data_IF_679940815659
#
_entry.id   IF_679940815659
#
_cell.length_a   1.000
_cell.length_b   1.000
_cell.length_c   1.000
_cell.angle_alpha   90.00
_cell.angle_beta   90.00
_cell.angle_gamma   90.00
#
_symmetry.space_group_name_H-M   'P 1'
#
loop_
_entity.id
_entity.type
_entity.pdbx_description
1 polymer ?
#
# COMPACT_ATOMS: atom_id res chain seq x y z
N UNK A 1 69.27 63.27 -38.69
CA UNK A 1 68.89 64.31 -37.63
C UNK A 1 67.65 64.09 -37.81
N UNK A 2 66.60 62.82 -37.31
CA UNK A 2 65.83 62.25 -36.55
C UNK A 2 64.12 62.96 -36.68
N UNK A 3 63.41 62.34 -37.27
CA UNK A 3 62.89 61.17 -37.17
C UNK A 3 61.32 61.38 -36.06
N UNK A 4 59.92 61.35 -36.08
CA UNK A 4 59.08 60.93 -36.28
C UNK A 4 58.30 60.86 -34.78
N UNK A 5 57.07 60.77 -34.75
CA UNK A 5 55.40 60.10 -34.18
C UNK A 5 55.09 61.22 -33.28
N UNK A 6 53.90 60.99 -33.37
CA UNK A 6 52.53 60.29 -33.45
C UNK A 6 52.39 59.95 -31.77
N UNK A 7 50.96 60.33 -31.57
CA UNK A 7 50.80 60.14 -29.86
C UNK A 7 49.19 59.56 -30.06
N UNK A 8 48.80 58.43 -29.09
CA UNK A 8 48.10 57.36 -29.47
C UNK A 8 47.29 56.94 -28.25
N UNK A 9 46.22 57.27 -27.57
CA UNK A 9 45.71 57.10 -26.49
C UNK A 9 45.67 55.60 -25.92
N UNK A 10 46.21 54.70 -24.70
CA UNK A 10 46.07 53.51 -24.33
C UNK A 10 45.13 53.22 -23.17
N UNK A 11 44.19 53.05 -22.88
CA UNK A 11 43.38 53.07 -21.54
C UNK A 11 43.48 51.38 -21.09
N UNK A 12 44.38 51.72 -19.63
CA UNK A 12 44.27 50.21 -19.48
C UNK A 12 43.82 49.52 -18.36
N UNK A 13 43.04 48.31 -18.75
CA UNK A 13 42.34 47.12 -17.79
C UNK A 13 43.34 46.32 -17.35
N UNK A 14 43.20 46.69 -16.00
CA UNK A 14 43.44 45.92 -14.74
C UNK A 14 43.01 44.31 -15.19
N UNK A 15 43.67 43.18 -15.94
CA UNK A 15 43.20 41.51 -15.80
C UNK A 15 43.43 41.22 -13.91
N UNK A 16 42.04 41.20 -13.20
CA UNK A 16 42.12 40.12 -12.49
C UNK A 16 41.86 38.72 -13.22
N UNK A 17 43.00 37.22 -12.28
CA UNK A 17 42.87 36.80 -13.07
C UNK A 17 41.80 36.32 -11.96
N UNK A 18 40.44 36.00 -13.54
CA UNK A 18 39.21 34.80 -12.88
C UNK A 18 39.84 33.17 -12.08
N UNK A 19 39.51 33.33 -11.00
CA UNK A 19 38.86 31.14 -10.88
C UNK A 19 38.77 30.66 -11.70
N UNK A 20 38.73 29.59 -11.91
CA UNK A 20 38.08 29.04 -12.80
C UNK A 20 37.09 28.84 -11.70
N UNK A 21 35.85 28.50 -12.97
CA UNK A 21 34.35 28.00 -12.13
C UNK A 21 34.69 26.33 -11.92
N UNK A 22 34.43 25.73 -11.47
CA UNK A 22 34.42 24.30 -11.19
C UNK A 22 33.06 24.24 -12.23
N UNK A 23 33.34 23.94 -13.47
CA UNK A 23 32.49 23.63 -14.70
C UNK A 23 32.70 21.65 -15.05
N UNK A 24 32.28 21.08 -14.51
CA UNK A 24 32.22 19.84 -14.79
C UNK A 24 31.70 19.21 -15.66
N UNK A 25 31.98 18.86 -16.61
CA UNK A 25 30.68 18.71 -18.00
C UNK A 25 30.93 17.07 -17.49
N UNK A 26 29.64 16.56 -16.61
CA UNK A 26 29.22 15.53 -16.49
C UNK A 26 28.23 15.03 -18.01
N UNK A 27 28.64 13.21 -18.07
CA UNK A 27 28.33 12.91 -19.25
C UNK A 27 26.20 12.40 -18.90
N UNK A 28 25.87 12.87 -20.33
CA UNK A 28 24.44 12.43 -19.82
C UNK A 28 24.03 10.97 -19.45
N UNK A 29 23.31 10.88 -18.39
CA UNK A 29 23.19 9.53 -17.80
C UNK A 29 22.20 8.57 -19.43
N UNK A 30 23.03 7.06 -19.39
CA UNK A 30 22.30 6.49 -20.45
C UNK A 30 21.39 5.63 -20.48
N UNK A 31 20.08 6.53 -20.57
CA UNK A 31 18.86 5.93 -20.50
C UNK A 31 18.52 4.79 -21.36
N UNK A 32 17.65 3.54 -21.03
CA UNK A 32 16.90 3.00 -21.95
C UNK A 32 15.71 3.27 -22.08
N UNK A 33 15.53 3.16 -23.40
CA UNK A 33 14.10 3.60 -24.20
C UNK A 33 12.94 2.53 -23.24
N UNK A 34 12.38 3.33 -23.07
CA UNK A 34 10.72 3.04 -22.22
C UNK A 34 9.89 2.50 -23.48
N UNK A 35 10.30 1.57 -23.87
CA UNK A 35 9.58 0.68 -24.48
C UNK A 35 8.58 -0.60 -24.11
N UNK A 36 9.37 -1.28 -22.85
CA UNK A 36 9.10 -2.04 -22.83
C UNK A 36 8.58 -1.68 -20.88
N UNK A 37 6.84 -1.62 -20.60
CA UNK A 37 6.33 -1.25 -19.60
C UNK A 37 6.20 -3.19 -18.80
N UNK A 38 6.71 -3.81 -18.79
CA UNK A 38 6.50 -5.18 -18.02
C UNK A 38 6.57 -5.06 -16.63
N UNK A 39 7.43 -4.20 -16.40
CA UNK A 39 7.68 -3.88 -14.94
C UNK A 39 7.25 -3.31 -14.32
N UNK A 40 5.97 -2.45 -14.69
CA UNK A 40 5.10 -1.99 -13.84
C UNK A 40 3.63 -2.48 -13.73
N UNK A 41 3.14 -1.77 -12.72
CA UNK A 41 1.37 -1.99 -12.88
C UNK A 41 0.32 -0.69 -12.44
N UNK A 42 -0.63 -0.57 -12.95
CA UNK A 42 -1.24 0.39 -12.76
C UNK A 42 -2.86 0.00 -12.31
N UNK A 43 -3.00 0.30 -11.03
CA UNK A 43 -4.62 0.39 -10.32
C UNK A 43 -5.59 1.09 -11.35
N UNK A 44 -6.62 0.79 -11.02
CA UNK A 44 -7.24 -0.30 -10.45
C UNK A 44 -6.95 -1.75 -11.62
N UNK A 45 -6.71 -2.69 -10.99
CA UNK A 45 -6.61 -3.55 -11.81
C UNK A 45 -6.99 -4.85 -12.36
N UNK A 46 -8.36 -4.69 -12.17
CA UNK A 46 -9.33 -5.69 -12.23
C UNK A 46 -10.73 -5.27 -11.63
N UNK A 47 -12.11 -4.75 -12.19
CA UNK A 47 -13.51 -4.57 -11.81
C UNK A 47 -13.86 -6.29 -11.40
N UNK A 48 -15.11 -5.82 -10.56
CA UNK A 48 -16.07 -6.80 -9.98
C UNK A 48 -15.23 -7.77 -9.32
N UNK A 49 -14.27 -6.76 -8.24
CA UNK A 49 -13.58 -7.55 -7.31
C UNK A 49 -13.97 -6.56 -5.80
N UNK A 50 -14.38 -7.06 -4.80
CA UNK A 50 -14.97 -6.97 -3.55
C UNK A 50 -14.20 -7.13 -2.69
N UNK A 51 -13.73 -6.80 -1.60
CA UNK A 51 -13.14 -7.39 -0.51
C UNK A 51 -12.03 -8.16 -0.62
N UNK A 52 -10.60 -8.19 -1.57
CA UNK A 52 -10.07 -8.67 -1.95
C UNK A 52 -9.17 -9.13 -0.56
N UNK A 53 -9.06 -10.64 -0.71
CA UNK A 53 -7.50 -11.04 -0.08
C UNK A 53 -6.73 -12.01 -0.88
N UNK A 54 -5.32 -11.97 -1.10
CA UNK A 54 -4.28 -11.66 -1.73
C UNK A 54 -3.03 -12.77 -1.08
N UNK A 55 -2.89 -13.85 -2.03
CA UNK A 55 -2.12 -14.75 -1.45
C UNK A 55 -1.43 -15.29 -2.35
N UNK A 56 0.22 -14.82 -2.30
CA UNK A 56 1.25 -14.96 -3.51
C UNK A 56 1.72 -16.89 -2.59
N UNK A 57 1.39 -17.33 -3.69
CA UNK A 57 1.75 -19.48 -3.49
C UNK A 57 2.35 -19.79 -4.92
N UNK A 58 3.89 -20.17 -4.78
CA UNK A 58 4.23 -21.00 -5.53
C UNK A 58 4.37 -20.61 -6.82
N UNK A 59 4.73 -19.18 -6.96
CA UNK A 59 4.63 -18.69 -8.21
C UNK A 59 3.58 -18.04 -8.74
N UNK A 60 2.26 -17.86 -8.16
CA UNK A 60 1.23 -17.42 -8.65
C UNK A 60 0.97 -16.39 -7.24
N UNK A 61 -0.05 -15.76 -8.25
CA UNK A 61 -1.35 -15.06 -7.13
C UNK A 61 -2.58 -15.45 -7.01
N UNK A 62 -2.72 -15.57 -5.86
CA UNK A 62 -4.50 -16.04 -5.66
C UNK A 62 -5.30 -14.69 -4.80
N UNK A 63 -6.23 -14.53 -5.60
CA UNK A 63 -7.38 -13.48 -4.90
C UNK A 63 -8.65 -14.06 -4.64
N UNK A 64 -9.04 -14.38 -3.30
CA UNK A 64 -9.98 -14.44 -2.96
C UNK A 64 -11.11 -13.11 -2.96
N UNK A 65 -12.37 -13.33 -3.21
CA UNK A 65 -12.99 -11.93 -3.50
C UNK A 65 -14.38 -12.39 -2.49
N UNK A 66 -15.36 -11.26 -2.66
CA UNK A 66 -16.87 -11.20 -2.43
C UNK A 66 -17.77 -11.85 -3.63
N UNK A 67 -18.54 -12.43 -3.24
CA UNK A 67 -19.55 -13.08 -5.00
C UNK A 67 -19.45 -14.35 -5.13
N UNK A 68 -20.66 -14.86 -5.92
CA UNK A 68 -20.94 -16.20 -6.30
C UNK A 68 -21.39 -16.78 -5.21
N UNK A 69 -21.78 -18.31 -5.28
CA UNK A 69 -22.66 -18.41 -4.09
C UNK A 69 -21.42 -19.42 -3.05
N UNK A 70 -20.16 -19.57 -4.25
CA UNK A 70 -19.48 -20.90 -3.00
C UNK A 70 -17.97 -20.06 -3.61
N UNK A 71 -18.19 -18.89 -3.62
CA UNK A 71 -16.69 -17.84 -4.15
C UNK A 71 -15.65 -18.02 -4.80
N UNK A 72 -15.13 -17.56 -5.18
CA UNK A 72 -13.90 -18.22 -6.77
C UNK A 72 -13.01 -17.71 -6.37
N UNK A 73 -12.14 -18.00 -6.43
CA UNK A 73 -10.45 -17.94 -6.60
C UNK A 73 -9.90 -17.57 -7.46
N UNK A 74 -9.40 -16.85 -8.07
CA UNK A 74 -8.85 -15.65 -9.30
C UNK A 74 -7.36 -16.07 -9.50
N UNK A 75 -6.61 -16.41 -10.11
CA UNK A 75 -4.75 -16.69 -9.93
C UNK A 75 -4.43 -16.30 -11.38
N UNK A 76 -3.09 -15.55 -11.23
CA UNK A 76 -1.99 -14.85 -12.08
C UNK A 76 -0.53 -15.60 -11.94
N UNK A 77 0.17 -15.72 -12.70
CA UNK A 77 1.20 -15.74 -12.62
C UNK A 77 1.81 -14.54 -12.69
N UNK A 78 1.52 -13.46 -12.53
CA UNK A 78 2.57 -11.90 -13.48
C UNK A 78 1.46 -11.02 -12.28
N UNK A 79 1.60 -10.23 -11.43
CA UNK A 79 1.46 -9.90 -10.66
C UNK A 79 0.04 -8.26 -11.19
N UNK A 80 0.54 -7.86 -12.40
CA UNK A 80 -0.24 -7.17 -12.99
C UNK A 80 -1.61 -7.41 -13.38
N UNK A 81 -1.45 -8.50 -14.02
CA UNK A 81 -2.09 -9.82 -15.09
C UNK A 81 -3.46 -10.09 -14.72
N UNK A 82 -4.25 -9.18 -13.82
CA UNK A 82 -5.93 -9.87 -12.80
C UNK A 82 -6.65 -10.11 -14.34
N UNK A 83 -7.32 -8.60 -15.27
CA UNK A 83 -8.23 -9.04 -16.58
C UNK A 83 -8.25 -10.42 -16.86
N UNK A 84 -6.44 -10.90 -17.26
CA UNK A 84 -7.71 -12.42 -18.10
C UNK A 84 -6.70 -13.88 -16.78
N UNK A 85 -6.73 -13.21 -15.25
CA UNK A 85 -6.80 -14.24 -14.33
C UNK A 85 -7.41 -15.77 -14.54
N UNK A 86 -7.49 -16.58 -14.78
CA UNK A 86 -7.84 -17.98 -14.64
C UNK A 86 -9.02 -17.90 -13.62
N UNK A 87 -9.74 -18.52 -13.33
CA UNK A 87 -10.95 -18.39 -12.08
C UNK A 87 -11.26 -19.79 -11.95
N UNK A 88 -11.68 -20.09 -10.38
CA UNK A 88 -11.97 -21.40 -10.53
C UNK A 88 -13.15 -21.25 -8.76
N UNK A 89 -13.99 -22.45 -8.86
CA UNK A 89 -14.98 -22.44 -7.84
C UNK A 89 -14.25 -23.03 -6.71
N UNK A 90 -14.25 -21.94 -5.60
CA UNK A 90 -13.27 -22.90 -4.12
C UNK A 90 -14.23 -23.40 -2.99
N UNK A 91 -15.10 -22.59 -2.39
CA UNK A 91 -15.97 -23.44 -1.56
C UNK A 91 -17.22 -24.20 -1.96
N UNK A 92 -17.23 -25.55 -1.45
CA UNK A 92 -18.11 -26.28 -1.78
C UNK A 92 -19.22 -26.03 -0.87
N UNK A 93 -20.47 -26.01 -1.89
CA UNK A 93 -21.68 -25.34 -0.82
C UNK A 93 -22.12 -25.99 0.52
N UNK A 94 -22.13 -25.19 1.59
CA UNK A 94 -22.64 -25.41 2.82
C UNK A 94 -23.80 -25.83 2.48
N UNK A 95 -24.45 -27.31 3.56
CA UNK A 95 -26.24 -27.28 3.71
C UNK A 95 -26.52 -25.91 4.53
N UNK A 96 -25.86 -25.10 5.45
CA UNK A 96 -26.46 -23.60 6.08
C UNK A 96 -26.78 -22.74 5.78
N UNK A 97 -25.81 -22.25 4.43
CA UNK A 97 -25.56 -21.20 4.13
C UNK A 97 -26.58 -21.10 2.69
N UNK A 98 -27.03 -20.14 2.35
CA UNK A 98 -28.05 -19.87 1.33
C UNK A 98 -27.76 -19.01 0.31
N UNK A 99 -27.17 -17.45 1.04
CA UNK A 99 -26.53 -16.45 -0.14
C UNK A 99 -26.06 -15.47 1.02
N UNK A 100 -25.77 -14.56 0.40
CA UNK A 100 -24.81 -13.46 1.10
C UNK A 100 -23.24 -13.79 0.75
N UNK A 101 -22.68 -14.61 0.78
CA UNK A 101 -21.19 -15.03 0.54
C UNK A 101 -20.27 -14.05 0.34
N UNK A 102 -19.89 -13.23 1.76
CA UNK A 102 -18.80 -12.18 1.42
C UNK A 102 -17.69 -12.82 2.11
N UNK A 103 -16.52 -11.92 1.86
CA UNK A 103 -15.47 -11.70 2.29
C UNK A 103 -14.57 -12.99 2.57
N UNK A 104 -14.03 -13.44 1.87
CA UNK A 104 -13.73 -14.52 1.99
C UNK A 104 -12.14 -14.39 2.14
N UNK A 105 -11.48 -14.86 3.47
CA UNK A 105 -10.20 -14.49 3.58
C UNK A 105 -9.53 -16.43 3.67
N UNK A 106 -8.16 -15.89 3.39
CA UNK A 106 -7.63 -17.82 3.33
C UNK A 106 -6.34 -17.53 3.78
N UNK A 107 -5.90 -18.76 4.70
CA UNK A 107 -4.90 -18.98 5.36
C UNK A 107 -4.19 -20.38 5.61
N UNK A 108 -2.78 -20.30 5.63
CA UNK A 108 -1.62 -21.47 5.37
C UNK A 108 -1.91 -21.94 6.69
N UNK A 109 -2.42 -22.86 7.38
CA UNK A 109 -2.40 -23.01 9.11
C UNK A 109 -2.58 -24.77 9.57
N UNK A 110 -1.38 -25.39 10.29
CA UNK A 110 -1.27 -26.90 10.50
C UNK A 110 -1.36 -27.71 9.18
N UNK A 111 -0.59 -27.27 7.92
CA UNK A 111 -0.44 -27.93 6.91
C UNK A 111 -1.77 -28.30 6.11
N UNK A 112 -3.18 -27.43 6.48
CA UNK A 112 -4.03 -27.04 5.42
C UNK A 112 -4.72 -25.61 5.04
N UNK A 113 -5.06 -25.43 3.78
CA UNK A 113 -5.42 -24.18 3.70
C UNK A 113 -6.74 -23.87 4.87
N UNK A 114 -7.24 -22.71 5.20
CA UNK A 114 -8.57 -22.58 5.82
C UNK A 114 -8.48 -21.23 5.26
N UNK A 115 -9.80 -21.72 4.87
CA UNK A 115 -10.85 -20.42 4.35
C UNK A 115 -11.95 -19.72 5.20
N UNK A 116 -11.64 -18.41 5.72
CA UNK A 116 -12.96 -17.65 6.44
C UNK A 116 -13.73 -16.78 6.06
N UNK A 117 -15.11 -17.17 6.07
CA UNK A 117 -16.09 -16.23 5.14
C UNK A 117 -17.19 -16.16 6.13
N UNK A 118 -17.95 -15.02 5.40
CA UNK A 118 -19.40 -14.61 6.35
C UNK A 118 -20.56 -15.38 4.80
N UNK A 119 -21.77 -15.62 5.41
CA UNK A 119 -22.86 -15.96 4.43
C UNK A 119 -24.39 -15.96 5.16
N UNK A 120 -25.31 -15.80 4.70
CA UNK A 120 -26.50 -15.80 5.27
C UNK A 120 -26.97 -17.13 5.36
N UNK A 121 -27.18 -17.46 6.85
CA UNK A 121 -27.73 -18.95 7.22
C UNK A 121 -29.47 -18.46 6.88
N UNK A 122 -30.01 -19.55 6.36
CA UNK A 122 -31.71 -19.40 6.50
C UNK A 122 -32.15 -18.56 5.00
N UNK A 123 -33.20 -17.94 5.57
CA UNK A 123 -34.55 -16.86 4.45
C UNK A 123 -33.74 -15.81 5.05
N UNK A 124 -33.73 -15.30 6.74
CA UNK A 124 -34.07 -13.96 7.12
C UNK A 124 -32.61 -13.22 7.26
N UNK A 125 -31.55 -12.99 6.88
CA UNK A 125 -30.37 -12.22 6.73
C UNK A 125 -29.80 -12.68 7.77
N UNK A 126 -29.88 -13.71 8.46
CA UNK A 126 -28.97 -13.98 9.52
C UNK A 126 -27.23 -14.10 9.21
N UNK A 127 -26.50 -13.00 9.20
CA UNK A 127 -25.17 -13.15 8.50
C UNK A 127 -24.31 -13.83 10.00
N UNK A 128 -23.79 -14.93 9.52
CA UNK A 128 -22.90 -15.65 10.23
C UNK A 128 -21.25 -16.03 9.51
N UNK A 129 -20.54 -16.53 10.79
CA UNK A 129 -18.93 -16.69 9.51
C UNK A 129 -19.08 -18.34 10.07
N UNK A 130 -18.04 -18.88 9.05
CA UNK A 130 -17.94 -20.25 9.19
C UNK A 130 -16.60 -20.16 8.83
N UNK A 131 -15.91 -21.30 9.00
CA UNK A 131 -13.98 -21.93 8.40
C UNK A 131 -14.08 -23.34 7.73
N UNK A 132 -13.99 -23.27 6.49
CA UNK A 132 -13.59 -24.39 5.30
C UNK A 132 -12.50 -24.91 5.34
N UNK A 133 -12.10 -26.28 4.95
CA UNK A 133 -10.63 -26.79 5.31
C UNK A 133 -10.26 -27.57 3.69
N UNK A 134 -9.18 -26.92 3.25
CA UNK A 134 -8.94 -27.48 1.29
C UNK A 134 -7.37 -28.10 1.71
N UNK A 135 -7.14 -29.09 1.20
CA UNK A 135 -5.75 -29.64 0.79
C UNK A 135 -4.50 -28.45 0.02
N UNK A 136 -5.86 -27.65 -0.81
CA UNK A 136 -4.95 -27.31 -1.98
C UNK A 136 -5.56 -25.41 -1.74
N UNK A 137 -4.33 -24.52 -1.83
CA UNK A 137 -5.38 -23.07 -1.98
C UNK A 137 -6.76 -22.87 -2.80
N UNK A 138 -6.50 -23.63 -4.38
CA UNK A 138 -7.49 -23.45 -4.57
C UNK A 138 -8.76 -24.22 -4.57
N UNK A 139 -8.61 -24.49 -3.31
CA UNK A 139 -9.90 -25.53 -2.94
C UNK A 139 -9.61 -27.16 -3.69
N UNK A 140 -11.33 -28.04 -3.34
CA UNK A 140 -12.14 -27.34 -2.98
C UNK A 140 -12.48 -27.66 -1.23
N UNK A 141 -12.70 -26.31 -0.94
CA UNK A 141 -12.36 -26.27 0.52
C UNK A 141 -13.51 -26.59 1.29
N UNK A 142 -14.16 -27.20 1.78
CA UNK A 142 -15.22 -28.03 2.53
C UNK A 142 -15.00 -27.52 4.40
N UNK A 143 -16.16 -26.95 4.52
CA UNK A 143 -16.77 -26.68 5.94
C UNK A 143 -17.28 -27.86 6.07
N UNK A 144 -16.83 -28.60 7.70
CA UNK A 144 -16.72 -29.34 8.22
C UNK A 144 -18.06 -29.40 9.01
N UNK A 145 -18.81 -28.24 9.37
CA UNK A 145 -19.72 -28.23 10.00
C UNK A 145 -21.47 -28.30 9.27
N UNK A 146 -22.22 -28.97 9.94
CA UNK A 146 -23.91 -28.68 9.75
C UNK A 146 -24.53 -27.44 9.27
N UNK A 147 -23.49 -26.50 10.39
CA UNK A 147 -23.69 -25.66 10.96
C UNK A 147 -22.77 -24.02 10.82
N UNK A 148 -22.78 -22.76 11.07
CA UNK A 148 -21.89 -22.09 10.68
C UNK A 148 -21.21 -22.17 12.14
N UNK A 149 -19.79 -21.90 12.05
CA UNK A 149 -18.74 -22.11 13.05
C UNK A 149 -18.98 -20.69 13.99
N UNK A 150 -19.49 -19.63 14.06
CA UNK A 150 -19.35 -18.64 14.70
C UNK A 150 -21.30 -18.07 14.76
N UNK A 151 -22.44 -18.69 15.59
CA UNK A 151 -23.30 -18.10 15.79
C UNK A 151 -23.87 -17.65 17.03
N UNK A 152 -23.60 -16.60 17.50
CA UNK A 152 -23.64 -15.73 18.65
C UNK A 152 -25.31 -15.52 18.95
N UNK A 153 -26.39 -15.59 17.75
CA UNK A 153 -27.58 -15.16 17.70
C UNK A 153 -27.69 -13.54 17.37
N UNK A 154 -26.49 -13.40 17.04
CA UNK A 154 -27.15 -11.99 16.24
C UNK A 154 -25.94 -11.41 14.32
N UNK A 155 -26.15 -11.04 14.06
CA UNK A 155 -25.63 -10.86 12.69
C UNK A 155 -23.83 -10.77 13.06
N UNK A 156 -22.99 -11.64 12.20
CA UNK A 156 -21.40 -11.68 12.41
C UNK A 156 -20.84 -11.88 10.83
N UNK A 157 -19.80 -10.64 10.18
CA UNK A 157 -19.27 -10.52 8.92
C UNK A 157 -17.85 -10.69 9.67
N UNK A 158 -17.11 -10.78 8.29
CA UNK A 158 -15.70 -10.52 8.01
C UNK A 158 -14.77 -11.01 8.85
N UNK A 159 -14.73 -12.09 8.66
CA UNK A 159 -13.76 -12.60 9.82
C UNK A 159 -12.24 -12.96 9.08
N UNK A 160 -11.18 -12.69 10.10
CA UNK A 160 -10.17 -12.63 9.70
C UNK A 160 -9.59 -13.70 10.31
N UNK A 161 -8.16 -14.17 10.50
CA UNK A 161 -7.58 -14.97 10.90
C UNK A 161 -6.26 -14.33 11.37
N UNK A 162 -5.94 -14.49 12.52
CA UNK A 162 -4.54 -14.07 13.02
C UNK A 162 -3.81 -15.32 13.96
N UNK A 163 -2.15 -15.49 13.61
CA UNK A 163 -1.60 -16.18 14.76
C UNK A 163 -0.37 -15.51 14.64
N UNK A 164 -0.36 -15.85 16.34
CA UNK A 164 0.81 -15.08 16.81
C UNK A 164 1.83 -15.42 16.89
N UNK A 165 3.08 -14.96 17.09
CA UNK A 165 4.52 -16.00 16.87
C UNK A 165 4.61 -17.12 17.65
N UNK A 166 4.05 -17.13 18.96
CA UNK A 166 3.71 -18.57 19.56
C UNK A 166 2.88 -19.20 18.93
N UNK A 167 2.75 -19.24 18.25
CA UNK A 167 1.59 -19.99 17.34
C UNK A 167 0.20 -20.23 17.76
N UNK A 168 -0.63 -19.11 18.24
CA UNK A 168 -1.61 -18.49 19.50
C UNK A 168 -2.73 -18.53 18.12
N UNK A 169 -3.90 -18.91 18.04
CA UNK A 169 -4.31 -18.63 16.81
C UNK A 169 -5.94 -17.71 17.11
N UNK A 170 -6.05 -16.50 16.78
CA UNK A 170 -7.18 -15.93 17.19
C UNK A 170 -7.96 -15.52 16.02
N UNK A 171 -9.46 -15.64 15.99
CA UNK A 171 -10.35 -15.22 15.34
C UNK A 171 -11.20 -13.60 15.70
N UNK A 172 -10.92 -12.77 14.85
CA UNK A 172 -10.97 -11.47 14.72
C UNK A 172 -12.52 -11.48 13.52
N UNK A 173 -13.72 -10.43 13.93
CA UNK A 173 -15.04 -10.59 12.85
C UNK A 173 -15.68 -9.62 13.57
N UNK A 174 -16.23 -8.97 12.86
CA UNK A 174 -17.74 -7.96 12.98
C UNK A 174 -18.47 -8.54 13.62
N UNK A 175 -19.33 -7.32 14.57
CA UNK A 175 -20.76 -7.30 14.80
C UNK A 175 -21.68 -6.56 14.05
N UNK A 176 -22.28 -6.83 13.06
CA UNK A 176 -22.66 -5.87 11.90
C UNK A 176 -23.99 -5.34 12.56
N UNK A 177 -24.24 -4.07 11.80
CA UNK A 177 -24.94 -2.85 12.22
C UNK A 177 -26.53 -2.77 11.78
N UNK A 178 -26.36 -4.24 11.20
CA UNK A 178 -28.22 -4.26 11.08
C UNK A 178 -28.66 -5.11 12.53
N UNK A 179 -28.08 -5.42 13.19
CA UNK A 179 -28.70 -5.77 14.64
C UNK A 179 -28.08 -5.23 15.56
N UNK A 180 -26.93 -4.15 15.42
CA UNK A 180 -26.19 -3.71 16.91
C UNK A 180 -26.83 -2.26 16.61
N UNK A 181 -27.33 -1.94 18.03
CA UNK A 181 -27.89 -0.69 17.97
C UNK A 181 -27.28 0.13 20.02
N UNK A 182 -26.89 0.90 19.44
CA UNK A 182 -25.44 1.63 20.23
C UNK A 182 -26.35 3.14 20.54
N UNK A 183 -27.40 3.26 21.34
CA UNK A 183 -28.31 4.41 21.29
C UNK A 183 -29.28 4.63 20.35
N UNK A 184 -29.33 6.01 19.68
CA UNK A 184 -29.49 5.89 18.04
C UNK A 184 -29.23 5.40 16.57
N UNK A 185 -27.68 5.01 17.31
CA UNK A 185 -27.14 4.49 15.98
C UNK A 185 -27.03 3.12 15.74
N UNK A 186 -27.30 2.89 14.18
CA UNK A 186 -26.76 1.17 14.09
C UNK A 186 -25.56 1.42 13.49
N UNK A 187 -24.61 0.16 14.33
CA UNK A 187 -22.70 0.11 14.46
C UNK A 187 -22.29 -0.74 14.38
N UNK A 188 -21.60 -0.85 13.39
CA UNK A 188 -20.82 -2.49 13.26
C UNK A 188 -19.21 -1.81 14.06
N UNK A 189 -19.06 -3.48 14.99
CA UNK A 189 -18.06 -2.93 15.99
C UNK A 189 -16.52 -4.07 15.47
N UNK A 190 -15.64 -3.82 15.75
CA UNK A 190 -14.76 -5.05 15.92
C UNK A 190 -14.41 -5.77 16.84
N UNK A 191 -14.51 -6.93 16.69
CA UNK A 191 -14.35 -8.21 18.02
C UNK A 191 -13.04 -9.20 17.86
N UNK A 192 -12.49 -9.72 18.52
CA UNK A 192 -11.52 -10.49 18.69
C UNK A 192 -11.14 -11.81 19.75
N UNK A 193 -11.20 -12.60 19.57
CA UNK A 193 -11.00 -13.96 20.61
C UNK A 193 -10.23 -15.21 20.37
N UNK A 194 -9.65 -15.33 21.40
CA UNK A 194 -8.58 -16.67 21.10
C UNK A 194 -9.40 -18.13 20.20
N UNK A 195 -8.90 -18.59 20.00
CA UNK A 195 -9.03 -20.20 19.28
C UNK A 195 -8.04 -21.24 20.18
N UNK A 196 -8.92 -22.18 19.81
CA UNK A 196 -8.42 -23.32 20.08
C UNK A 196 -7.07 -23.58 19.07
N UNK A 197 -5.86 -24.67 19.25
CA UNK A 197 -4.76 -24.80 18.21
C UNK A 197 -5.73 -25.87 17.00
N UNK A 198 -6.30 -26.37 16.94
CA UNK A 198 -7.54 -27.37 16.36
C UNK A 198 -8.57 -26.19 15.33
N UNK A 199 -8.59 -24.86 16.05
CA UNK A 199 -9.28 -24.38 15.72
C UNK A 199 -11.02 -24.44 15.48
N UNK A 200 -11.47 -25.30 16.74
CA UNK A 200 -12.79 -26.19 16.79
C UNK A 200 -13.49 -25.49 17.38
N UNK A 201 -13.36 -24.29 18.48
CA UNK A 201 -13.62 -23.88 19.12
C UNK A 201 -13.42 -22.64 19.96
N UNK A 202 -13.61 -21.44 20.06
CA UNK A 202 -13.50 -20.33 20.99
C UNK A 202 -13.28 -20.49 22.49
N UNK A 203 -11.62 -19.54 22.65
CA UNK A 203 -10.95 -20.09 24.00
C UNK A 203 -11.72 -18.26 24.75
N UNK A 204 -12.81 -18.32 25.56
CA UNK A 204 -12.95 -17.10 26.35
C UNK A 204 -14.28 -16.51 25.49
N UNK A 205 -14.14 -15.33 25.98
CA UNK A 205 -15.81 -14.21 25.45
C UNK A 205 -14.72 -13.43 24.41
N UNK A 206 -15.85 -12.86 22.88
CA UNK A 206 -15.28 -12.39 22.51
C UNK A 206 -15.11 -10.75 23.27
N UNK A 207 -13.55 -10.22 22.95
CA UNK A 207 -13.48 -8.23 23.29
C UNK A 207 -13.58 -7.72 21.88
N UNK A 208 -14.39 -6.69 22.64
CA UNK A 208 -14.16 -5.60 21.39
C UNK A 208 -12.87 -4.76 21.14
N UNK A 209 -12.72 -4.68 19.86
CA UNK A 209 -11.11 -4.04 19.63
C UNK A 209 -11.39 -2.39 19.20
N UNK A 210 -11.91 -2.23 18.28
CA UNK A 210 -12.94 -1.12 17.77
C UNK A 210 -14.22 -0.70 17.84
N UNK A 211 -14.61 0.27 17.86
CA UNK A 211 -16.15 1.27 17.73
C UNK A 211 -15.75 2.27 17.01
N UNK A 212 -16.67 2.78 15.86
CA UNK A 212 -16.46 3.98 15.10
C UNK A 212 -17.00 5.39 16.36
N UNK A 213 -15.89 5.93 16.59
CA UNK A 213 -15.90 7.11 18.09
C UNK A 213 -15.11 8.01 17.04
N UNK A 214 -14.21 8.22 16.48
CA UNK A 214 -14.04 9.07 15.91
C UNK A 214 -14.73 10.36 14.66
N UNK A 215 -14.14 11.27 14.20
CA UNK A 215 -14.95 12.40 13.34
C UNK A 215 -15.40 11.34 11.73
N UNK A 216 -13.88 11.10 11.52
CA UNK A 216 -13.62 10.65 10.41
C UNK A 216 -14.58 9.51 10.04
N UNK A 217 -15.00 8.21 11.08
CA UNK A 217 -15.70 7.25 10.86
C UNK A 217 -16.95 7.22 10.86
N UNK A 218 -17.86 9.18 11.02
CA UNK A 218 -19.06 9.53 11.25
C UNK A 218 -19.91 9.82 10.32
N UNK A 219 -19.03 9.47 9.06
CA UNK A 219 -19.58 10.59 7.94
C UNK A 219 -21.08 10.08 6.95
N UNK A 220 -21.25 8.43 7.77
CA UNK A 220 -22.46 7.93 7.09
C UNK A 220 -23.33 8.10 8.20
N UNK A 221 -23.42 8.72 9.32
CA UNK A 221 -24.29 8.77 9.96
C UNK A 221 -25.35 8.57 9.43
N UNK A 222 -26.35 8.17 10.25
CA UNK A 222 -26.99 7.56 11.51
C UNK A 222 -26.27 6.33 11.30
N UNK A 223 -26.26 5.32 10.52
CA UNK A 223 -25.29 3.97 10.57
C UNK A 223 -23.80 4.17 10.66
N UNK A 224 -23.15 3.68 11.43
CA UNK A 224 -21.54 3.19 11.86
C UNK A 224 -20.89 2.53 11.37
N UNK A 225 -19.71 2.35 10.67
CA UNK A 225 -19.05 0.94 10.85
C UNK A 225 -17.70 0.99 11.13
N UNK A 226 -16.97 0.16 11.82
CA UNK A 226 -15.79 -0.46 11.68
C UNK A 226 -15.81 -1.90 11.41
N UNK A 227 -15.50 -2.11 10.40
CA UNK A 227 -15.73 -3.38 9.33
C UNK A 227 -14.16 -4.15 8.52
N UNK A 228 -14.29 -5.00 8.14
CA UNK A 228 -13.08 -5.55 7.33
C UNK A 228 -11.96 -5.53 8.41
N UNK A 229 -12.14 -5.76 9.66
CA UNK A 229 -10.90 -6.58 10.48
C UNK A 229 -9.27 -6.88 9.95
N UNK A 230 -8.22 -6.54 9.99
CA UNK A 230 -7.44 -7.26 9.87
C UNK A 230 -6.00 -6.72 10.60
N UNK A 231 -5.58 -8.25 11.67
CA UNK A 231 -4.26 -7.69 12.31
C UNK A 231 -2.66 -8.16 11.21
N UNK A 232 -1.64 -7.15 11.33
CA UNK A 232 -0.61 -7.49 11.32
C UNK A 232 0.03 -6.92 12.92
N UNK A 233 0.76 -7.99 13.20
CA UNK A 233 2.00 -7.85 13.64
C UNK A 233 3.56 -7.28 13.49
N UNK A 234 3.77 -5.90 14.03
CA UNK A 234 5.03 -5.36 13.39
C UNK A 234 5.75 -4.88 14.70
N UNK A 235 7.05 -5.13 14.90
CA UNK A 235 8.65 -4.53 16.39
C UNK A 235 7.55 -4.79 17.54
N UNK A 236 6.79 -6.24 17.67
CA UNK A 236 6.29 -6.07 18.81
C UNK A 236 4.86 -5.58 19.18
N UNK A 237 3.95 -4.72 18.17
CA UNK A 237 3.07 -4.26 18.09
C UNK A 237 2.32 -4.76 17.13
N UNK A 238 0.63 -4.81 17.72
CA UNK A 238 -0.35 -5.51 16.75
C UNK A 238 -1.31 -4.40 16.40
N UNK A 239 -0.87 -4.45 15.04
CA UNK A 239 -1.61 -2.97 14.27
C UNK A 239 -2.95 -3.85 13.56
N UNK A 240 -4.21 -2.97 14.52
CA UNK A 240 -5.60 -3.70 13.68
C UNK A 240 -5.85 -2.62 12.50
N UNK A 241 -6.11 -2.75 11.57
CA UNK A 241 -6.62 -2.35 10.42
C UNK A 241 -8.40 -2.65 10.18
N UNK A 242 -8.86 -1.30 9.74
CA UNK A 242 -10.53 -1.97 9.63
C UNK A 242 -11.00 -0.63 8.84
N UNK A 243 -11.43 -0.68 8.45
CA UNK A 243 -12.74 0.06 7.37
C UNK A 243 -14.03 0.85 7.95
N UNK A 244 -14.15 2.46 8.12
CA UNK A 244 -14.72 2.77 8.16
C UNK A 244 -15.94 3.89 7.17
N UNK A 245 -17.26 4.06 7.66
CA UNK A 245 -18.21 4.65 6.62
C UNK A 245 -19.06 3.50 5.68
N UNK A 246 -19.64 4.15 5.08
CA UNK A 246 -20.55 3.29 4.22
C UNK A 246 -20.34 2.53 3.05
N UNK A 247 -19.86 1.38 2.83
CA UNK A 247 -19.53 0.63 1.74
C UNK A 247 -19.33 1.54 0.15
N UNK A 248 -20.62 1.96 -0.17
CA UNK A 248 -21.44 2.32 -1.24
C UNK A 248 -20.64 3.42 -1.29
N UNK A 249 -20.24 4.68 -0.82
CA UNK A 249 -19.63 5.81 -0.44
C UNK A 249 -18.73 6.22 -0.80
N UNK A 250 -17.84 7.48 -1.20
CA UNK A 250 -16.97 7.90 -1.70
C UNK A 250 -16.45 7.86 -0.21
N UNK A 251 -16.75 8.05 0.76
CA UNK A 251 -16.32 8.10 2.23
C UNK A 251 -15.46 6.61 2.93
N UNK A 252 -15.61 5.54 2.31
CA UNK A 252 -15.23 4.53 2.84
C UNK A 252 -13.75 4.49 2.47
N UNK A 253 -13.39 4.34 3.62
CA UNK A 253 -11.58 4.35 4.00
C UNK A 253 -10.63 3.67 5.10
N UNK A 254 -9.98 3.57 5.38
CA UNK A 254 -9.13 2.63 6.07
C UNK A 254 -8.41 3.65 7.02
N UNK A 255 -8.91 2.94 8.47
CA UNK A 255 -7.54 3.03 9.52
C UNK A 255 -7.13 1.76 10.27
N UNK A 256 -6.10 2.65 11.18
CA UNK A 256 -5.32 1.32 11.79
C UNK A 256 -5.26 1.99 13.54
N UNK A 257 -5.71 0.91 14.12
CA UNK A 257 -5.22 1.28 15.66
C UNK A 257 -4.24 0.58 15.97
N UNK A 258 -3.16 0.42 16.93
CA UNK A 258 -2.12 -0.41 17.21
C UNK A 258 -2.61 -0.87 19.11
N UNK A 259 -2.13 -1.51 19.60
CA UNK A 259 -1.92 -2.55 20.86
C UNK A 259 -0.61 -2.93 20.84
N UNK A 260 -0.50 -3.27 22.32
CA UNK A 260 1.04 -3.77 22.70
C UNK A 260 0.25 -5.62 23.30
N UNK A 261 -0.91 -6.11 23.04
CA UNK A 261 -1.31 -7.30 22.91
C UNK A 261 -2.20 -7.54 21.56
N UNK A 262 -2.60 -8.87 21.31
CA UNK A 262 -3.65 -9.19 20.13
C UNK A 262 -5.06 -8.56 20.49
N UNK A 263 -5.26 -8.73 21.52
CA UNK A 263 -6.39 -8.35 21.70
C UNK A 263 -6.98 -6.96 22.43
N UNK A 264 -6.29 -6.25 22.53
CA UNK A 264 -6.26 -4.74 22.56
C UNK A 264 -5.95 -4.65 24.22
N UNK A 265 -6.15 -3.50 24.54
CA UNK A 265 -6.52 -1.73 24.28
C UNK A 265 -6.10 -1.73 23.16
N UNK A 266 -6.78 -1.58 22.15
CA UNK A 266 -6.09 -0.76 20.78
C UNK A 266 -6.34 0.79 20.85
N UNK A 267 -5.39 1.61 20.26
CA UNK A 267 -5.38 3.10 20.45
C UNK A 267 -5.28 3.65 18.67
N UNK A 268 -6.18 3.93 17.89
CA UNK A 268 -6.35 4.91 17.07
C UNK A 268 -5.42 5.42 16.95
N UNK A 269 -4.65 5.30 15.55
CA UNK A 269 -3.85 6.57 15.09
C UNK A 269 -3.95 7.44 15.02
N UNK A 270 -3.34 9.11 15.57
CA UNK A 270 -3.88 9.83 14.89
C UNK A 270 -3.78 10.57 13.86
N UNK A 271 -3.06 10.31 12.62
CA UNK A 271 -3.39 10.58 11.48
C UNK A 271 -4.52 9.36 10.33
N UNK A 272 -5.37 8.97 11.30
CA UNK A 272 -6.13 7.94 10.57
C UNK A 272 -7.30 9.29 9.97
N UNK A 273 -8.14 8.93 8.78
CA UNK A 273 -7.83 7.55 7.76
C UNK A 273 -6.33 7.24 7.31
N UNK A 274 -5.26 6.49 6.77
CA UNK A 274 -4.27 6.03 6.30
C UNK A 274 -4.52 6.05 4.83
N UNK A 275 -5.66 5.45 4.62
CA UNK A 275 -6.11 5.10 3.17
C UNK A 275 -7.46 5.75 2.91
N UNK A 276 -7.91 6.68 1.78
CA UNK A 276 -9.21 7.24 1.67
C UNK A 276 -9.02 7.77 0.15
N UNK A 277 -10.08 8.28 -0.28
CA UNK A 277 -10.26 8.74 -1.27
C UNK A 277 -9.29 10.39 -1.77
N UNK A 278 -8.87 10.23 -3.08
CA UNK A 278 -8.05 11.47 -3.54
C UNK A 278 -8.96 12.44 -4.33
N UNK A 279 -8.76 13.46 -4.52
CA UNK A 279 -9.02 14.19 -5.45
C UNK A 279 -8.77 15.63 -6.29
N UNK A 280 -8.22 15.61 -7.26
CA UNK A 280 -7.62 17.00 -7.88
C UNK A 280 -7.90 17.88 -7.45
N UNK A 281 -7.08 19.35 -8.15
CA UNK A 281 -6.82 20.42 -7.65
C UNK A 281 -8.26 20.87 -8.06
N UNK A 282 -8.84 20.53 -8.99
CA UNK A 282 -10.08 21.37 -9.00
C UNK A 282 -11.26 20.48 -8.43
N UNK A 283 -11.20 19.88 -7.19
CA UNK A 283 -12.14 19.43 -6.51
C UNK A 283 -13.16 17.70 -6.70
N UNK A 284 -12.57 17.58 -8.34
CA UNK A 284 -12.97 16.06 -8.89
C UNK A 284 -11.97 15.09 -8.28
N UNK A 285 -12.99 13.93 -7.69
CA UNK A 285 -12.45 13.17 -7.14
C UNK A 285 -11.94 12.19 -8.52
N UNK A 286 -11.12 11.44 -7.95
CA UNK A 286 -10.25 10.57 -8.84
C UNK A 286 -10.64 9.16 -8.53
N UNK A 287 -10.20 8.88 -7.12
CA UNK A 287 -10.49 7.85 -6.64
C UNK A 287 -10.96 7.55 -5.10
N UNK A 288 -11.96 6.89 -4.89
CA UNK A 288 -12.80 6.85 -3.74
C UNK A 288 -13.05 5.49 -3.22
N UNK A 289 -14.10 5.22 -2.29
CA UNK A 289 -14.23 3.48 -1.97
C UNK A 289 -13.45 2.74 -1.57
N UNK A 290 -12.45 3.42 -0.82
CA UNK A 290 -11.22 2.40 -0.54
C UNK A 290 -11.34 2.22 0.59
N UNK A 291 -11.41 0.69 0.78
CA UNK A 291 -10.98 0.08 1.83
C UNK A 291 -11.48 -1.80 1.77
N UNK A 292 -11.93 -2.60 3.03
CA UNK A 292 -11.99 -3.90 3.22
C UNK A 292 -10.15 -4.27 2.89
N UNK A 293 -9.28 -3.57 3.59
CA UNK A 293 -7.91 -4.39 2.67
C UNK A 293 -7.69 -5.59 3.77
N UNK A 294 -6.79 -6.29 2.96
CA UNK A 294 -5.74 -7.29 3.53
C UNK A 294 -4.35 -7.38 2.85
N UNK A 295 -3.48 -7.45 3.79
CA UNK A 295 -1.82 -7.89 3.56
C UNK A 295 -1.29 -8.87 3.24
N UNK A 296 -0.10 -8.60 2.23
CA UNK A 296 0.49 -9.49 1.60
C UNK A 296 1.93 -9.55 1.42
N UNK A 297 2.76 -10.45 1.26
CA UNK A 297 4.37 -9.72 1.32
C UNK A 297 4.48 -10.63 -0.27
N UNK A 298 5.78 -9.71 -1.09
CA UNK A 298 6.25 -10.68 -2.00
C UNK A 298 8.09 -10.06 -1.95
N UNK A 299 8.67 -11.20 -1.79
CA UNK A 299 10.39 -10.83 -1.21
C UNK A 299 10.25 -9.85 -0.18
N UNK A 300 10.86 -8.61 -0.19
CA UNK A 300 10.78 -7.94 1.48
C UNK A 300 9.50 -6.67 1.40
N UNK A 301 8.75 -6.74 0.21
CA UNK A 301 7.65 -5.93 0.38
C UNK A 301 6.43 -6.57 0.96
N UNK A 302 6.21 -5.27 1.42
CA UNK A 302 4.28 -5.41 2.18
C UNK A 302 3.96 -4.51 1.38
N UNK A 303 2.80 -5.49 1.02
CA UNK A 303 1.86 -4.90 -0.21
C UNK A 303 0.59 -4.97 0.38
N UNK A 304 -0.58 -4.31 0.19
CA UNK A 304 -2.14 -4.27 0.74
C UNK A 304 -3.08 -4.15 -0.43
N UNK A 305 -3.87 -5.61 -0.32
CA UNK A 305 -4.65 -5.24 -1.61
C UNK A 305 -6.22 -4.64 -1.19
N UNK A 306 -6.91 -3.89 -1.61
CA UNK A 306 -8.01 -3.32 -1.24
C UNK A 306 -8.54 -3.23 -2.43
N UNK A 307 -10.44 -2.88 -2.27
CA UNK A 307 -10.97 -2.10 -2.95
C UNK A 307 -11.50 -0.56 -3.69
N UNK A 308 -11.34 -0.33 -4.61
CA UNK A 308 -12.05 1.32 -4.41
C UNK A 308 -13.60 1.15 -5.36
N UNK A 309 -14.32 1.95 -5.69
CA UNK A 309 -15.45 2.44 -6.56
C UNK A 309 -15.25 2.26 -7.63
N UNK A 310 -15.47 1.64 -8.87
CA UNK A 310 -15.60 1.44 -10.28
C UNK A 310 -16.01 2.84 -11.16
N UNK A 311 -16.77 3.48 -10.08
CA UNK A 311 -17.08 5.14 -10.33
C UNK A 311 -16.88 5.57 -9.53
N UNK A 312 -15.36 6.78 -9.52
CA UNK A 312 -15.23 7.64 -8.30
C UNK A 312 -16.16 8.59 -8.20
N UNK A 313 -17.04 8.93 -9.22
CA UNK A 313 -18.01 10.21 -9.60
C UNK A 313 -19.42 9.80 -8.87
N UNK A 314 -19.73 8.73 -8.96
CA UNK A 314 -21.22 8.08 -8.86
C UNK A 314 -20.67 6.76 -7.87
N UNK A 315 -20.64 6.79 -6.47
CA UNK A 315 -19.86 5.46 -5.88
C UNK A 315 -21.35 4.40 -5.80
N UNK A 316 -20.72 3.42 -5.86
CA UNK A 316 -21.79 2.64 -5.47
C UNK A 316 -21.25 1.21 -5.43
N UNK A 317 -22.00 -0.03 -4.79
CA UNK A 317 -21.68 -1.51 -4.47
C UNK A 317 -20.60 -1.94 -5.94
N UNK A 318 -20.43 -1.64 -6.75
CA UNK A 318 -19.71 -1.87 -7.83
C UNK A 318 -17.98 -1.25 -7.22
N UNK A 319 -17.04 -2.46 -7.22
CA UNK A 319 -15.88 -2.38 -6.71
C UNK A 319 -14.42 -2.78 -7.49
N UNK A 320 -13.42 -2.49 -7.58
CA UNK A 320 -12.11 -3.12 -8.43
C UNK A 320 -10.91 -3.27 -7.64
N UNK A 321 -10.31 -4.17 -7.68
CA UNK A 321 -9.06 -4.47 -7.04
C UNK A 321 -8.11 -3.49 -7.48
N UNK A 322 -7.22 -3.08 -6.13
CA UNK A 322 -6.15 -2.50 -6.23
C UNK A 322 -5.23 -2.99 -4.98
N UNK A 323 -3.85 -2.55 -5.22
CA UNK A 323 -2.95 -2.92 -4.38
C UNK A 323 -2.17 -1.78 -4.63
N UNK A 324 -1.19 -1.38 -3.29
CA UNK A 324 -0.31 -0.64 -2.71
C UNK A 324 0.46 -1.06 -1.95
N UNK A 325 1.98 -0.66 -2.24
CA UNK A 325 2.59 -0.72 -0.86
C UNK A 325 2.04 -0.24 0.49
N UNK A 326 3.04 -0.61 1.40
CA UNK A 326 2.49 -0.39 2.39
C UNK A 326 3.54 -0.68 3.90
N UNK A 327 3.89 0.12 5.22
CA UNK A 327 5.00 0.27 5.67
C UNK A 327 4.80 0.58 7.09
N UNK A 328 6.08 0.80 7.80
CA UNK A 328 5.74 1.40 9.15
C UNK A 328 6.89 2.08 9.23
N UNK A 329 6.77 3.81 9.43
CA UNK A 329 7.79 4.67 9.93
C UNK A 329 8.72 3.53 11.19
N UNK A 330 10.21 4.24 11.34
CA UNK A 330 10.73 4.21 12.30
C UNK A 330 9.93 4.26 13.65
N UNK A 331 9.16 5.35 14.24
CA UNK A 331 8.81 5.60 15.22
C UNK A 331 7.11 4.84 15.51
N UNK A 332 6.98 4.02 14.58
CA UNK A 332 5.77 2.65 14.41
C UNK A 332 4.89 3.19 13.52
N UNK A 333 4.63 4.18 13.49
CA UNK A 333 3.44 5.13 12.69
C UNK A 333 3.13 4.23 11.26
N UNK A 334 2.02 3.67 10.89
CA UNK A 334 1.79 2.97 10.07
C UNK A 334 1.63 3.49 8.41
N UNK A 335 1.74 3.32 7.49
CA UNK A 335 1.51 4.17 6.37
C UNK A 335 1.01 3.23 5.09
N UNK A 336 -0.38 3.79 4.43
CA UNK A 336 0.17 3.13 2.89
C UNK A 336 0.38 3.70 1.85
N UNK A 337 1.26 3.24 0.89
CA UNK A 337 1.57 4.12 -0.40
C UNK A 337 0.09 4.15 -1.42
N UNK A 338 -0.81 4.30 -0.98
CA UNK A 338 -2.15 4.50 -2.00
C UNK A 338 -2.86 5.54 -1.38
N UNK A 339 -4.37 5.66 -2.30
CA UNK A 339 -4.15 5.24 -3.27
C UNK A 339 -3.48 5.58 -4.45
N UNK A 340 -2.75 4.66 -5.53
CA UNK A 340 -1.82 4.96 -6.71
C UNK A 340 -3.17 5.11 -7.54
N UNK A 341 -3.18 6.29 -8.68
CA UNK A 341 -3.28 5.86 -10.15
C UNK A 341 -2.14 6.12 -10.76
N UNK A 342 -1.24 6.56 -10.92
CA UNK A 342 -0.18 6.60 -11.73
C UNK A 342 0.42 5.16 -11.34
N UNK A 343 1.48 4.66 -12.62
CA UNK A 343 2.40 3.41 -12.96
C UNK A 343 2.84 3.25 -11.84
N UNK A 344 3.37 2.23 -11.04
CA UNK A 344 4.07 1.62 -9.90
C UNK A 344 4.65 0.41 -10.53
N UNK A 345 6.22 -0.02 -10.18
CA UNK A 345 6.71 -0.69 -10.19
C UNK A 345 6.35 -2.26 -9.71
N UNK A 346 6.14 -3.22 -10.49
CA UNK A 346 5.67 -4.37 -9.97
C UNK A 346 6.75 -5.21 -8.77
N UNK A 347 6.49 -6.43 -8.02
CA UNK A 347 7.60 -6.40 -7.16
C UNK A 347 8.80 -6.74 -7.16
N UNK A 348 9.66 -6.17 -6.99
CA UNK A 348 11.34 -5.84 -7.43
C UNK A 348 11.39 -7.77 -7.03
N UNK A 349 11.06 -8.38 -6.58
CA UNK A 349 11.18 -9.64 -6.40
C UNK A 349 10.61 -10.77 -7.47
N UNK A 350 9.29 -9.95 -8.25
CA UNK A 350 9.07 -10.39 -9.09
C UNK A 350 10.13 -10.38 -10.90
N UNK A 351 10.81 -9.24 -10.40
CA UNK A 351 11.85 -8.79 -11.25
C UNK A 351 13.43 -8.93 -10.90
N UNK A 352 13.70 -9.59 -10.04
CA UNK A 352 15.04 -10.09 -9.65
C UNK A 352 15.95 -9.09 -8.95
N UNK A 353 15.02 -7.82 -8.94
CA UNK A 353 15.93 -6.82 -8.24
C UNK A 353 15.48 -6.12 -6.60
N UNK A 354 16.19 -5.55 -6.26
CA UNK A 354 16.67 -4.96 -4.49
C UNK A 354 16.34 -3.76 -4.56
N UNK A 355 15.71 -3.16 -3.07
CA UNK A 355 16.46 -1.88 -3.17
C UNK A 355 17.73 -1.28 -2.73
N UNK A 356 18.41 -0.53 -3.05
CA UNK A 356 19.41 -0.81 -2.69
C UNK A 356 20.02 0.87 -2.12
N UNK A 357 18.70 1.90 -1.34
CA UNK A 357 18.70 2.74 -1.14
C UNK A 357 19.01 2.61 0.78
N UNK A 358 18.44 1.76 1.57
CA UNK A 358 18.73 1.55 2.89
C UNK A 358 19.87 1.20 3.34
N UNK A 359 20.75 0.68 2.35
CA UNK A 359 22.17 0.68 3.02
C UNK A 359 23.48 1.57 2.69
N UNK A 360 22.86 2.68 1.72
CA UNK A 360 23.70 3.85 1.45
C UNK A 360 23.79 5.00 3.43
N UNK A 361 24.70 5.39 3.00
CA UNK A 361 24.94 6.87 4.04
C UNK A 361 24.19 8.10 3.23
N UNK A 362 23.81 8.34 4.16
CA UNK A 362 23.02 9.60 3.45
C UNK A 362 23.23 11.16 4.50
N UNK A 363 23.64 12.25 3.46
CA UNK A 363 23.45 13.98 3.66
C UNK A 363 22.16 14.47 2.79
N UNK A 364 21.39 14.56 3.68
CA UNK A 364 20.13 15.29 3.08
C UNK A 364 19.14 16.18 4.28
N UNK A 365 20.29 17.40 5.00
CA UNK A 365 19.86 18.23 6.05
C UNK A 365 18.94 17.56 7.20
N UNK A 366 18.03 18.08 7.75
CA UNK A 366 17.00 17.74 8.80
C UNK A 366 16.39 16.82 8.14
N UNK A 367 16.10 15.75 8.99
CA UNK A 367 15.11 14.28 8.58
C UNK A 367 15.56 13.66 7.52
N UNK A 368 16.62 13.87 6.89
CA UNK A 368 16.97 13.22 5.61
C UNK A 368 16.13 11.74 5.21
N UNK A 369 16.61 10.82 6.55
CA UNK A 369 16.29 9.99 6.20
C UNK A 369 14.77 9.27 6.09
N UNK A 370 14.17 10.24 6.61
CA UNK A 370 12.73 10.63 5.95
C UNK A 370 12.75 9.80 4.07
N UNK A 371 13.59 10.17 3.28
CA UNK A 371 13.69 9.67 1.46
C UNK A 371 14.27 8.84 1.20
N UNK A 372 13.95 7.58 2.52
CA UNK A 372 14.37 6.03 2.42
C UNK A 372 13.91 5.44 3.50
N UNK A 373 12.07 5.78 3.66
CA UNK A 373 11.83 4.98 4.80
C UNK A 373 10.69 4.03 4.37
N UNK A 374 10.78 4.27 2.97
CA UNK A 374 9.68 3.23 2.18
C UNK A 374 8.38 4.17 2.15
N UNK A 375 8.10 5.54 2.73
CA UNK A 375 6.39 5.85 2.06
C UNK A 375 6.64 7.21 1.50
N UNK A 376 5.91 6.98 -0.13
CA UNK A 376 6.13 7.53 -1.40
C UNK A 376 5.05 9.23 -0.98
N UNK A 377 4.60 8.88 0.29
CA UNK A 377 3.62 10.44 0.51
C UNK A 377 2.77 10.59 0.22
N UNK A 378 2.05 9.80 -0.41
CA UNK A 378 0.77 9.79 -1.38
C UNK A 378 -0.50 9.84 -0.59
N UNK A 379 -1.01 9.33 0.76
CA UNK A 379 -1.82 9.78 1.48
C UNK A 379 -1.74 11.04 2.39
N UNK A 380 -2.45 11.75 2.45
CA UNK A 380 -2.60 12.77 3.46
C UNK A 380 -2.20 12.65 4.39
N UNK A 381 -2.46 11.36 5.08
CA UNK A 381 -1.84 10.81 6.70
C UNK A 381 -0.47 10.70 6.65
N UNK A 382 0.47 10.85 6.08
CA UNK A 382 1.52 10.98 5.31
C UNK A 382 2.84 12.24 5.27
N UNK A 383 1.56 13.35 5.67
CA UNK A 383 1.80 14.64 5.42
C UNK A 383 3.43 15.29 5.89
N UNK A 384 3.20 14.66 7.56
CA UNK A 384 4.35 14.62 8.61
C UNK A 384 5.90 13.83 8.16
N UNK A 385 5.65 13.29 7.43
CA UNK A 385 6.93 12.64 6.75
C UNK A 385 7.75 12.87 5.58
N UNK A 386 7.16 14.08 4.95
CA UNK A 386 7.81 14.37 3.87
C UNK A 386 8.54 15.35 4.09
N UNK A 387 10.17 14.51 3.10
CA UNK A 387 11.43 15.40 3.42
C UNK A 387 11.40 16.88 2.54
N UNK A 388 11.87 17.87 3.43
CA UNK A 388 12.20 19.33 2.57
C UNK A 388 13.58 19.76 2.87
N UNK A 389 13.84 19.67 1.22
CA UNK A 389 15.55 20.36 1.36
C UNK A 389 15.78 20.26 -0.44
N UNK A 390 16.44 21.01 -0.58
CA UNK A 390 17.65 21.30 -1.75
C UNK A 390 18.31 20.37 -2.48
N UNK A 391 18.88 19.34 -1.76
CA UNK A 391 19.65 18.84 -1.89
C UNK A 391 19.99 17.07 -0.85
N UNK A 392 20.35 16.36 -1.35
CA UNK A 392 20.17 15.00 -0.78
C UNK A 392 21.53 14.05 -1.62
N UNK A 393 22.52 13.04 -0.79
CA UNK A 393 23.70 12.82 -1.26
C UNK A 393 23.06 11.30 -0.62
N UNK A 394 23.05 10.14 -1.33
CA UNK A 394 23.60 9.01 -0.92
C UNK A 394 25.15 8.54 -1.58
N UNK A 395 25.29 7.17 -0.80
CA UNK A 395 26.41 6.62 -0.91
C UNK A 395 26.79 5.83 -0.52
N UNK A 396 27.98 5.07 -0.90
CA UNK A 396 27.88 3.72 -0.55
C UNK A 396 29.34 3.53 -0.45
N UNK A 397 30.41 2.73 0.97
CA UNK A 397 31.37 2.37 0.65
C UNK A 397 32.16 1.51 -0.78
N UNK A 398 31.61 0.80 -0.53
CA UNK A 398 31.73 -0.43 -1.79
C UNK A 398 30.84 -0.05 -2.86
N UNK A 399 31.28 -0.03 -4.68
CA UNK A 399 30.04 0.26 -5.58
C UNK A 399 29.30 -0.82 -5.37
N UNK A 400 27.70 -0.34 -5.60
CA UNK A 400 26.42 -1.65 -5.57
C UNK A 400 25.76 -1.30 -7.22
N UNK A 401 25.60 -1.99 -7.94
CA UNK A 401 25.00 -2.19 -9.35
C UNK A 401 23.62 -1.51 -9.62
N UNK A 402 23.61 -0.60 -9.88
CA UNK A 402 21.64 0.01 -10.11
C UNK A 402 21.65 0.08 -11.64
N UNK A 403 20.37 -0.35 -11.68
CA UNK A 403 19.37 -0.13 -12.60
C UNK A 403 18.31 0.69 -12.89
N UNK A 404 17.90 1.33 -12.00
CA UNK A 404 17.10 1.76 -12.07
C UNK A 404 16.96 2.80 -10.74
N UNK A 405 16.18 4.18 -11.11
CA UNK A 405 16.38 5.28 -10.07
C UNK A 405 14.87 5.74 -10.07
N UNK A 406 13.93 5.76 -8.79
CA UNK A 406 12.68 6.80 -8.47
C UNK A 406 13.11 7.53 -7.69
N UNK A 407 12.19 8.38 -7.86
CA UNK A 407 11.83 9.88 -6.60
C UNK A 407 10.79 9.92 -6.96
N UNK A 408 9.97 9.96 -5.40
CA UNK A 408 8.81 10.44 -5.57
C UNK A 408 8.39 12.14 -4.80
N UNK A 409 8.36 13.00 -5.63
CA UNK A 409 8.02 14.24 -5.25
C UNK A 409 6.14 14.15 -4.50
N UNK A 410 6.24 15.22 -3.38
CA UNK A 410 4.77 15.37 -2.97
C UNK A 410 4.24 15.90 -4.63
N UNK A 411 2.52 15.47 -4.19
CA UNK A 411 1.77 15.38 -5.30
C UNK A 411 1.22 16.98 -5.48
N UNK A 412 1.67 17.59 -6.61
CA UNK A 412 1.85 18.20 -7.41
C UNK A 412 2.59 19.51 -7.49
N UNK A 413 3.83 18.98 -6.69
CA UNK A 413 5.27 19.80 -6.57
C UNK A 413 5.46 19.99 -8.33
N UNK A 414 6.49 21.45 -7.90
CA UNK A 414 7.15 21.96 -9.36
C UNK A 414 8.15 22.24 -9.03
N UNK A 415 9.43 21.38 -8.91
CA UNK A 415 10.73 21.82 -9.05
C UNK A 415 11.64 21.25 -9.99
N UNK A 416 12.44 21.81 -10.09
CA UNK A 416 13.29 21.40 -11.41
C UNK A 416 14.39 21.12 -10.46
N UNK A 417 15.45 20.42 -11.52
CA UNK A 417 16.71 20.38 -10.54
C UNK A 417 18.08 19.19 -11.56
N UNK A 418 18.65 18.71 -11.26
CA UNK A 418 19.82 17.16 -11.92
C UNK A 418 19.89 16.09 -10.67
N UNK A 419 20.04 15.18 -10.97
CA UNK A 419 20.73 13.81 -10.40
C UNK A 419 21.53 13.74 -11.53
N UNK A 420 22.82 13.32 -10.40
CA UNK A 420 24.34 13.03 -10.85
C UNK A 420 24.62 12.15 -9.71
N UNK A 421 25.35 10.85 -10.72
CA UNK A 421 25.61 9.60 -10.53
C UNK A 421 27.78 9.62 -10.79
N UNK A 422 27.80 9.07 -9.71
CA UNK A 422 29.17 8.65 -9.34
C UNK A 422 30.15 10.40 -9.70
N UNK A 423 29.64 11.39 -10.04
CA UNK A 423 29.84 12.87 -10.34
C UNK A 423 30.71 12.70 -12.07
N UNK A 424 29.73 11.46 -12.73
CA UNK A 424 29.99 11.53 -13.94
C UNK A 424 28.82 11.53 -15.24
N UNK A 425 27.79 10.93 -14.54
CA UNK A 425 26.34 11.21 -15.37
C UNK A 425 25.62 11.71 -14.86
N UNK A 426 24.89 12.73 -15.69
CA UNK A 426 23.88 13.62 -15.36
C UNK A 426 22.40 13.42 -15.94
N UNK A 427 21.33 13.74 -15.25
CA UNK A 427 20.10 14.14 -15.94
C UNK A 427 19.13 15.30 -15.21
N UNK A 428 18.66 15.97 -15.67
CA UNK A 428 17.70 17.13 -15.51
C UNK A 428 16.64 16.28 -15.14
N UNK A 429 16.53 16.88 -13.82
CA UNK A 429 14.67 16.41 -13.42
C UNK A 429 13.92 17.59 -13.10
N UNK A 430 12.28 16.87 -13.87
CA UNK A 430 11.33 18.10 -13.76
C UNK A 430 9.84 17.75 -13.33
N UNK A 431 9.93 18.06 -12.25
CA UNK A 431 8.22 17.41 -11.62
C UNK A 431 7.31 17.87 -11.90
N UNK A 432 7.45 19.37 -12.89
CA UNK A 432 6.26 19.79 -13.60
C UNK A 432 6.10 19.32 -14.54
N UNK A 433 6.73 18.48 -15.16
CA UNK A 433 6.00 17.41 -16.05
C UNK A 433 5.38 16.13 -16.08
N UNK A 434 5.00 16.08 -14.27
CA UNK A 434 4.58 14.87 -14.53
C UNK A 434 3.33 15.20 -14.26
N UNK A 435 2.34 13.69 -14.60
CA UNK A 435 0.77 13.93 -14.57
C UNK A 435 0.33 14.25 -13.08
N UNK A 436 -0.86 14.78 -12.70
CA UNK A 436 -1.57 15.23 -11.78
C UNK A 436 -2.31 13.71 -11.13
N UNK A 437 -1.52 12.63 -10.94
CA UNK A 437 -1.91 11.62 -10.27
C UNK A 437 -1.52 11.41 -9.19
N UNK A 438 -2.52 10.67 -7.50
CA UNK A 438 -1.42 10.17 -7.06
C UNK A 438 -0.54 8.83 -7.45
N UNK A 439 0.62 9.41 -6.86
CA UNK A 439 1.70 8.50 -7.32
C UNK A 439 2.33 8.81 -7.89
N UNK A 440 2.39 9.59 -8.74
CA UNK A 440 3.23 9.95 -9.96
C UNK A 440 4.62 10.29 -9.40
N UNK A 441 5.95 9.41 -9.95
CA UNK A 441 7.48 10.23 -9.81
C UNK A 441 8.37 9.78 -10.99
N UNK A 442 9.15 9.99 -10.91
CA UNK A 442 10.08 10.00 -12.36
C UNK A 442 10.74 8.49 -12.19
N UNK A 443 10.83 8.34 -12.86
CA UNK A 443 11.74 6.79 -13.37
C UNK A 443 13.16 6.70 -14.49
N UNK A 444 13.97 6.42 -13.98
CA UNK A 444 15.44 6.61 -14.63
C UNK A 444 15.70 5.30 -14.90
N UNK A 445 15.35 4.27 -15.70
CA UNK A 445 16.13 3.17 -16.18
C UNK A 445 17.05 2.86 -16.83
N UNK A 446 18.37 2.69 -16.65
CA UNK A 446 19.60 2.63 -17.27
C UNK A 446 20.03 1.13 -17.26
N UNK A 447 21.40 0.92 -18.02
CA UNK A 447 22.02 -0.25 -18.07
C UNK A 447 22.55 -0.83 -16.75
N UNK A 448 22.71 -1.58 -16.13
CA UNK A 448 23.67 -1.94 -15.00
C UNK A 448 25.09 -1.29 -14.69
N UNK A 449 24.56 -0.32 -13.69
CA UNK A 449 26.21 0.36 -13.25
C UNK A 449 26.23 0.45 -12.14
N UNK A 450 27.98 0.86 -11.98
CA UNK A 450 28.55 0.55 -10.52
C UNK A 450 28.48 1.69 -10.50
N UNK A 451 27.78 2.01 -9.01
CA UNK A 451 27.86 3.60 -8.22
C UNK A 451 28.13 3.54 -6.79
N UNK A 452 29.12 4.45 -7.04
CA UNK A 452 29.25 4.55 -5.19
C UNK A 452 28.71 5.57 -4.91
N UNK A 453 28.05 6.89 -5.49
CA UNK A 453 27.16 8.24 -5.05
C UNK A 453 26.08 8.07 -6.03
N UNK A 454 24.89 9.01 -5.78
CA UNK A 454 23.50 9.58 -6.15
C UNK A 454 23.60 10.77 -5.69
N UNK A 455 23.77 11.94 -6.59
CA UNK A 455 23.18 13.58 -5.68
C UNK A 455 22.22 13.97 -6.60
N UNK A 456 21.39 14.41 -5.41
CA UNK A 456 19.74 14.94 -6.51
C UNK A 456 20.09 16.40 -5.71
N UNK A 457 19.86 17.39 -7.03
CA UNK A 457 20.65 18.92 -6.62
C UNK A 457 18.79 19.18 -7.05
N UNK A 458 18.20 20.35 -6.39
CA UNK A 458 16.98 21.28 -6.96
C UNK A 458 17.30 22.73 -6.94
N UNK A 459 16.82 22.99 -7.59
CA UNK A 459 17.09 24.48 -7.98
C UNK A 459 16.38 25.30 -7.12
N UNK A 460 15.86 24.71 -6.22
CA UNK A 460 15.23 25.29 -4.81
C UNK A 460 14.67 24.04 -3.83
N UNK A 461 14.29 24.69 -2.65
CA UNK A 461 13.61 23.73 -1.82
C UNK A 461 12.43 23.17 -2.80
N UNK A 462 12.34 21.89 -1.89
CA UNK A 462 10.97 21.19 -2.71
C UNK A 462 10.49 19.92 -1.39
N UNK A 463 9.49 19.75 -1.50
CA UNK A 463 8.69 18.46 -0.75
C UNK A 463 9.00 17.16 -1.69
N UNK A 464 9.68 16.12 -0.96
CA UNK A 464 9.67 14.89 -1.76
C UNK A 464 9.45 13.58 -0.39
N UNK A 465 9.11 12.73 -1.00
CA UNK A 465 8.67 11.82 -0.04
C UNK A 465 9.69 10.23 -0.04
N UNK A 466 10.31 10.04 -1.24
CA UNK A 466 10.96 9.06 -1.25
C UNK A 466 12.00 9.28 -2.86
N UNK A 467 13.41 8.63 -2.48
CA UNK A 467 14.82 8.83 -3.39
C UNK A 467 14.70 6.85 -3.37
N UNK A 468 14.36 6.28 -4.33
CA UNK A 468 14.92 5.00 -4.58
C UNK A 468 16.07 4.47 -5.40
N UNK A 469 17.02 3.98 -5.35
CA UNK A 469 18.06 3.19 -6.26
C UNK A 469 18.19 1.58 -6.13
N UNK A 470 17.65 1.13 -7.18
CA UNK A 470 17.19 -0.03 -7.58
C UNK A 470 17.97 -0.61 -8.25
N UNK A 471 18.67 -1.83 -7.88
CA UNK A 471 19.45 -2.96 -8.76
C UNK A 471 19.17 -4.27 -8.76
N UNK A 472 20.06 -5.80 -9.55
CA UNK A 472 19.61 -6.75 -8.97
C UNK A 472 20.00 -7.16 -7.79
N UNK A 473 19.11 -8.12 -7.55
CA UNK A 473 19.12 -9.32 -6.42
C UNK A 473 20.70 -10.17 -6.17
N UNK A 474 21.50 -9.95 -5.03
CA UNK A 474 22.93 -10.59 -4.82
C UNK A 474 22.48 -11.70 -5.06
#
# INVERSE_FOLDING_TARGET
>A
MIRLLLMALLILLMLLPTLPAFAGEYEPLPLKDKTDYTWLYQNPLRGDVADPFIVPYEGRYYCFSTGGHRFDVKYTTRFRRWKTASSLTALRGTAWSTQHHWAPEVYQYNGKWVMLFSAQMGADYDLRVSMAFADKITGPYTDPGDKPFLDPGYNVIDASLFVDDDGTPYLLFVRDCSENYVGFYQCSHTYGVRLTEDLSAMVGEPVCLTVPDTPWEKKSSPVLWNEGVFIRKHDGKYYLYYSANAYNTGDYAVGVAVSDAPLGPYVKQANNPILTQVTDENGKRLVCGVGHNAFFTVGEELFTAYHCSTDPIHPSAARSLCIDRAGYHADGTAFINGPTLAKQLVPLADLGLTDLTPAAALSAGERGELLRDGDYCIADSSADYLWHGASVTLTWDEPVIASLIQIYPQGGEKATGRLILNDAWQINVDFSALEALPGVHIVLHFDDLAITSLRLELDAEAALGEVRVIGPAQ
#
